data_IF_029563129261
#
_entry.id   IF_029563129261
#
_cell.length_a   1.000
_cell.length_b   1.000
_cell.length_c   1.000
_cell.angle_alpha   90.00
_cell.angle_beta   90.00
_cell.angle_gamma   90.00
#
_symmetry.space_group_name_H-M   'P 1'
#
loop_
_entity.id
_entity.type
_entity.pdbx_description
1 polymer ?
#
# COMPACT_ATOMS: atom_id res chain seq x y z
N UNK A 1 -85.91 -59.17 14.15
CA UNK A 1 -85.16 -58.78 12.85
C UNK A 1 -84.06 -57.96 13.08
N UNK A 2 -83.29 -57.90 13.71
CA UNK A 2 -82.09 -56.61 14.10
C UNK A 2 -80.81 -56.85 13.11
N UNK A 3 -80.54 -55.63 12.17
CA UNK A 3 -79.66 -55.48 11.66
C UNK A 3 -78.68 -55.03 11.90
N UNK A 4 -77.47 -55.96 12.05
CA UNK A 4 -76.10 -55.01 12.76
C UNK A 4 -75.67 -54.49 11.56
N UNK A 5 -75.06 -53.28 11.99
CA UNK A 5 -74.39 -52.10 10.99
C UNK A 5 -72.60 -52.31 11.29
N UNK A 6 -71.83 -52.90 10.52
CA UNK A 6 -70.66 -53.50 10.70
C UNK A 6 -70.15 -51.33 10.34
N UNK A 7 -69.49 -51.32 11.10
CA UNK A 7 -68.26 -49.68 10.24
C UNK A 7 -66.97 -50.26 9.55
N UNK A 8 -66.48 -49.86 9.22
CA UNK A 8 -65.35 -49.86 8.40
C UNK A 8 -64.32 -49.65 9.24
N UNK A 9 -62.87 -50.20 10.05
CA UNK A 9 -62.56 -48.77 10.50
C UNK A 9 -60.91 -48.64 9.05
N UNK A 10 -61.09 -47.37 8.66
CA UNK A 10 -60.11 -46.69 8.17
C UNK A 10 -58.42 -46.60 9.10
N UNK A 11 -57.70 -47.17 8.82
CA UNK A 11 -56.39 -47.38 8.97
C UNK A 11 -55.38 -45.88 8.34
N UNK A 12 -55.69 -45.11 8.52
CA UNK A 12 -54.54 -43.77 8.00
C UNK A 12 -53.27 -43.97 8.34
N UNK A 13 -52.57 -44.26 7.00
CA UNK A 13 -50.88 -44.36 7.06
C UNK A 13 -50.58 -42.94 6.72
N UNK A 14 -50.11 -42.53 8.17
CA UNK A 14 -49.57 -41.00 7.97
C UNK A 14 -48.23 -41.04 7.37
N UNK A 15 -48.14 -40.65 5.67
CA UNK A 15 -46.58 -40.62 5.33
C UNK A 15 -46.02 -39.53 5.57
N UNK A 16 -44.95 -39.48 6.62
CA UNK A 16 -43.89 -38.19 6.76
C UNK A 16 -43.61 -37.79 5.63
N UNK A 17 -43.97 -36.84 4.78
CA UNK A 17 -42.51 -36.22 3.95
C UNK A 17 -41.62 -35.61 4.93
N UNK A 18 -40.54 -36.37 4.88
CA UNK A 18 -39.43 -35.21 5.32
C UNK A 18 -38.46 -34.27 4.55
N UNK A 19 -38.84 -33.22 4.46
CA UNK A 19 -38.42 -32.25 3.47
C UNK A 19 -37.00 -32.08 3.70
N UNK A 20 -36.13 -32.57 3.01
CA UNK A 20 -34.54 -32.44 2.98
C UNK A 20 -34.94 -30.92 1.94
N UNK A 21 -34.41 -29.85 2.89
CA UNK A 21 -33.67 -28.76 2.28
C UNK A 21 -32.54 -29.09 1.93
N UNK A 22 -32.05 -28.76 0.49
CA UNK A 22 -30.44 -28.62 0.35
C UNK A 22 -30.39 -27.61 1.22
N UNK A 23 -29.51 -27.88 1.87
CA UNK A 23 -28.07 -27.08 2.26
C UNK A 23 -27.62 -26.55 0.99
N UNK A 24 -28.17 -25.27 0.30
CA UNK A 24 -27.21 -24.75 -0.39
C UNK A 24 -25.89 -23.63 0.60
N UNK A 25 -24.98 -24.79 0.92
CA UNK A 25 -23.94 -23.99 0.85
C UNK A 25 -23.49 -22.80 -0.37
N UNK A 26 -23.77 -21.34 -0.32
CA UNK A 26 -23.03 -20.46 -1.15
C UNK A 26 -21.87 -20.46 -1.24
N UNK A 27 -20.72 -21.30 -1.64
CA UNK A 27 -19.59 -21.42 -2.11
C UNK A 27 -19.60 -19.66 -2.39
N UNK A 28 -19.39 -18.85 -1.76
CA UNK A 28 -18.58 -17.25 -1.58
C UNK A 28 -17.36 -17.67 -2.75
N UNK A 29 -17.23 -17.99 -3.91
CA UNK A 29 -15.82 -17.94 -4.70
C UNK A 29 -15.50 -16.74 -4.54
N UNK A 30 -14.61 -15.97 -3.84
CA UNK A 30 -13.86 -15.10 -3.82
C UNK A 30 -12.91 -14.75 -4.71
N UNK A 31 -13.71 -13.81 -5.70
CA UNK A 31 -13.28 -13.51 -6.53
C UNK A 31 -11.78 -12.62 -6.86
N UNK A 32 -10.90 -13.75 -7.48
CA UNK A 32 -9.31 -13.41 -7.50
C UNK A 32 -9.33 -12.21 -7.72
N UNK A 33 -8.97 -11.43 -7.51
CA UNK A 33 -8.90 -9.98 -7.33
C UNK A 33 -7.51 -9.60 -7.99
N UNK A 34 -6.91 -10.64 -8.19
CA UNK A 34 -5.18 -10.62 -8.81
C UNK A 34 -4.03 -9.37 -8.48
N UNK A 35 -3.28 -9.57 -8.77
CA UNK A 35 -2.55 -8.02 -8.55
C UNK A 35 -1.93 -7.38 -9.91
N UNK A 36 -2.90 -7.31 -10.91
CA UNK A 36 -2.48 -6.67 -12.02
C UNK A 36 -1.31 -5.70 -12.13
N UNK A 37 -0.45 -5.76 -13.05
CA UNK A 37 0.44 -4.32 -13.21
C UNK A 37 -0.29 -2.99 -13.58
N UNK A 38 0.43 -2.22 -13.23
CA UNK A 38 -0.07 -0.66 -13.72
C UNK A 38 -0.03 -0.71 -14.71
N UNK A 39 -0.94 0.12 -15.60
CA UNK A 39 -0.48 1.07 -17.38
C UNK A 39 0.68 1.45 -17.34
N UNK A 40 1.64 0.80 -18.23
CA UNK A 40 2.73 1.56 -18.24
C UNK A 40 4.08 0.75 -17.30
N UNK A 41 3.21 -0.66 -16.74
CA UNK A 41 4.64 -1.37 -16.39
C UNK A 41 5.19 -1.94 -17.37
N UNK A 42 6.31 -2.19 -17.55
CA UNK A 42 7.76 -3.24 -18.64
C UNK A 42 7.12 -4.77 -18.56
N UNK A 43 5.86 -4.79 -18.83
CA UNK A 43 5.81 -6.61 -18.88
C UNK A 43 6.61 -6.70 -19.61
N UNK A 44 7.00 -6.85 -21.05
CA UNK A 44 7.93 -7.23 -22.27
C UNK A 44 9.35 -7.56 -21.64
N UNK A 45 9.71 -6.53 -20.78
CA UNK A 45 10.89 -6.42 -20.56
C UNK A 45 11.71 -7.05 -19.06
N UNK A 46 10.34 -7.60 -18.22
CA UNK A 46 10.37 -7.54 -16.93
C UNK A 46 10.30 -9.46 -17.17
N UNK A 47 11.45 -10.02 -16.28
CA UNK A 47 11.33 -11.47 -16.12
C UNK A 47 9.99 -11.87 -15.33
N UNK A 48 9.65 -13.57 -15.91
CA UNK A 48 8.53 -14.24 -15.17
C UNK A 48 8.53 -14.15 -13.91
N UNK A 49 9.47 -14.78 -13.28
CA UNK A 49 10.23 -15.21 -12.33
C UNK A 49 10.21 -13.84 -11.04
N UNK A 50 10.29 -12.97 -11.19
CA UNK A 50 10.46 -11.61 -10.57
C UNK A 50 8.95 -11.00 -10.75
N UNK A 51 8.00 -10.96 -11.63
CA UNK A 51 6.60 -10.89 -11.61
C UNK A 51 5.88 -11.99 -10.67
N UNK A 52 6.13 -13.04 -10.89
CA UNK A 52 5.37 -13.97 -9.52
C UNK A 52 5.73 -13.74 -7.90
N UNK A 53 7.38 -13.69 -7.41
CA UNK A 53 7.90 -12.81 -6.45
C UNK A 53 7.15 -11.56 -6.37
N UNK A 54 6.79 -10.23 -6.93
CA UNK A 54 6.44 -9.57 -6.95
C UNK A 54 4.85 -9.54 -6.32
N UNK A 55 4.08 -10.67 -7.23
CA UNK A 55 2.71 -10.87 -6.57
C UNK A 55 2.61 -11.76 -5.46
N UNK A 56 3.74 -12.63 -4.64
CA UNK A 56 3.97 -13.15 -3.66
C UNK A 56 3.66 -12.24 -2.70
N UNK A 57 4.77 -10.98 -2.76
CA UNK A 57 5.08 -9.97 -1.89
C UNK A 57 3.29 -9.19 -2.01
N UNK A 58 2.89 -8.72 -2.93
CA UNK A 58 1.61 -7.97 -2.84
C UNK A 58 0.19 -8.96 -1.87
N UNK A 59 0.44 -10.05 -2.15
CA UNK A 59 -0.25 -10.69 -1.44
C UNK A 59 0.24 -10.80 0.26
N UNK A 60 1.29 -11.11 0.70
CA UNK A 60 2.21 -11.09 1.59
C UNK A 60 1.43 -9.57 2.33
N UNK A 61 1.51 -8.84 2.00
CA UNK A 61 1.22 -7.07 2.19
C UNK A 61 -0.44 -7.36 2.75
N UNK A 62 -1.19 -8.67 2.31
CA UNK A 62 -2.69 -8.06 2.66
C UNK A 62 -3.58 -8.01 1.49
N UNK A 63 -2.77 -8.02 0.02
CA UNK A 63 -3.03 -8.37 -1.18
C UNK A 63 -3.80 -6.63 -2.11
N UNK A 64 -3.96 -6.52 -3.17
CA UNK A 64 -4.19 -5.36 -3.64
C UNK A 64 -5.66 -5.33 -3.30
N UNK A 65 -6.29 -6.31 -3.36
CA UNK A 65 -7.93 -5.72 -3.05
C UNK A 65 -7.39 -4.36 -1.64
N UNK A 66 -7.15 -4.98 -1.00
CA UNK A 66 -6.51 -4.32 0.58
C UNK A 66 -6.27 -3.36 0.41
N UNK A 67 -4.89 -3.28 -0.47
CA UNK A 67 -4.33 -2.05 -1.07
C UNK A 67 -5.18 -0.91 -1.56
N UNK A 68 -5.97 -1.09 -2.50
CA UNK A 68 -6.78 -0.44 -3.32
C UNK A 68 -7.80 0.00 -2.29
N UNK A 69 -8.42 -0.60 -1.30
CA UNK A 69 -9.27 0.06 -0.60
C UNK A 69 -8.45 0.87 0.70
N UNK A 70 -7.27 0.68 0.92
CA UNK A 70 -6.86 1.96 1.41
C UNK A 70 -6.58 3.17 1.30
N UNK A 71 -7.68 4.20 1.84
CA UNK A 71 -7.57 5.22 1.72
C UNK A 71 -6.79 6.39 2.02
N UNK A 72 -6.95 6.44 3.40
CA UNK A 72 -5.74 7.57 3.67
C UNK A 72 -4.82 6.83 4.45
N UNK A 73 -3.18 7.46 4.22
CA UNK A 73 -2.20 6.92 5.18
C UNK A 73 -1.61 8.43 6.01
N UNK A 74 -1.19 8.07 6.83
CA UNK A 74 -0.46 9.10 7.43
C UNK A 74 1.53 8.68 8.14
N UNK A 75 2.12 9.35 8.23
CA UNK A 75 3.35 8.67 8.53
C UNK A 75 4.75 9.72 8.77
N UNK A 76 5.37 9.92 9.89
CA UNK A 76 6.43 10.54 10.39
C UNK A 76 7.73 10.26 9.45
N UNK A 77 8.06 10.55 8.40
CA UNK A 77 9.44 10.82 7.81
C UNK A 77 10.66 11.17 8.79
N UNK A 78 11.27 10.01 9.43
CA UNK A 78 12.36 10.09 9.45
C UNK A 78 12.74 11.35 10.91
N UNK A 79 11.28 11.49 11.82
CA UNK A 79 11.37 12.76 12.51
C UNK A 79 11.24 14.38 11.63
N UNK A 80 11.41 14.44 10.59
CA UNK A 80 11.47 15.66 10.02
C UNK A 80 10.08 16.15 9.25
N UNK A 81 9.61 15.13 8.24
CA UNK A 81 8.30 15.74 7.93
C UNK A 81 7.18 14.28 7.66
N UNK A 82 5.69 15.13 8.61
CA UNK A 82 4.66 14.41 8.10
C UNK A 82 4.03 14.57 7.22
N UNK A 83 3.36 13.44 6.97
CA UNK A 83 2.81 13.52 5.51
C UNK A 83 1.40 12.62 5.74
N UNK A 84 0.57 12.97 5.51
CA UNK A 84 -1.12 12.66 5.32
C UNK A 84 -1.37 12.66 3.71
N UNK A 85 -2.13 11.43 3.08
CA UNK A 85 -2.29 11.02 1.90
C UNK A 85 -3.60 10.39 1.91
N UNK A 86 -4.45 10.83 1.47
CA UNK A 86 -5.41 10.70 0.24
C UNK A 86 -5.11 10.05 -1.10
N UNK A 87 -5.19 8.44 -0.93
CA UNK A 87 -4.89 8.00 -2.15
C UNK A 87 -6.37 7.88 -3.62
N UNK A 88 -7.36 8.56 -3.15
CA UNK A 88 -8.23 8.04 -4.12
C UNK A 88 -8.48 9.64 -4.62
N UNK A 89 -8.20 10.66 -4.13
CA UNK A 89 -8.37 12.35 -4.41
C UNK A 89 -6.49 12.41 -4.98
N UNK A 90 -5.84 12.11 -4.33
CA UNK A 90 -4.62 12.64 -4.91
C UNK A 90 -4.22 13.64 -3.65
N UNK A 91 -5.04 13.98 -2.46
CA UNK A 91 -4.66 15.43 -1.72
C UNK A 91 -3.78 15.06 -0.78
N UNK A 92 -2.61 16.02 -0.23
CA UNK A 92 -1.24 15.47 0.39
C UNK A 92 -1.18 16.81 1.24
N UNK A 93 -1.16 16.19 2.63
CA UNK A 93 -0.90 17.12 3.76
C UNK A 93 0.76 16.97 4.07
N UNK A 94 2.11 18.01 3.75
CA UNK A 94 3.04 17.67 4.20
C UNK A 94 3.29 18.83 5.48
N UNK A 95 3.88 18.15 6.92
CA UNK A 95 3.78 19.37 7.67
C UNK A 95 6.00 19.21 8.21
N UNK A 96 6.37 20.12 8.16
CA UNK A 96 7.66 20.13 8.54
C UNK A 96 7.94 21.00 9.56
N UNK A 97 7.93 20.36 11.08
CA UNK A 97 7.95 21.38 12.06
C UNK A 97 8.96 22.02 12.55
N UNK A 98 9.91 21.64 12.24
CA UNK A 98 11.48 22.71 12.69
C UNK A 98 11.34 23.89 11.67
N UNK A 99 10.60 23.62 10.66
CA UNK A 99 10.40 25.46 9.71
C UNK A 99 9.40 25.63 9.58
N UNK A 100 8.48 25.54 10.40
CA UNK A 100 6.91 26.34 10.83
C UNK A 100 6.34 26.15 9.20
N UNK A 101 6.46 25.19 8.92
CA UNK A 101 6.23 24.66 7.06
C UNK A 101 4.78 23.74 7.37
N UNK A 102 3.43 23.97 6.55
CA UNK A 102 2.59 23.13 5.95
C UNK A 102 2.18 23.58 4.68
N UNK A 103 2.31 22.30 3.90
CA UNK A 103 2.16 22.28 2.11
C UNK A 103 0.82 21.43 2.35
N UNK A 104 -0.41 22.14 1.84
CA UNK A 104 -1.52 20.99 0.91
C UNK A 104 -1.89 21.01 -0.73
N UNK A 105 -1.08 20.13 -0.88
CA UNK A 105 -1.16 20.11 -2.51
C UNK A 105 -2.11 18.81 -2.67
N UNK A 106 -2.32 19.13 -3.94
CA UNK A 106 -2.96 17.72 -4.75
C UNK A 106 -2.17 17.33 -5.98
N UNK A 107 -1.53 15.78 -5.47
CA UNK A 107 -0.44 15.13 -6.28
C UNK A 107 -1.06 15.53 -8.21
N UNK A 108 -1.83 14.99 -8.30
CA UNK A 108 -2.05 15.07 -9.68
C UNK A 108 -2.34 16.44 -10.81
N UNK A 109 -2.63 17.92 -10.15
CA UNK A 109 -2.50 18.72 -11.06
C UNK A 109 -1.62 19.46 -10.36
N UNK A 110 -1.14 19.45 -9.11
CA UNK A 110 0.34 20.20 -8.42
C UNK A 110 -0.54 22.00 -8.12
N UNK A 111 -1.49 21.41 -7.92
CA UNK A 111 -1.88 22.67 -7.01
C UNK A 111 -1.80 22.84 -5.49
N UNK A 112 -2.38 23.92 -4.70
CA UNK A 112 -1.71 23.92 -3.56
C UNK A 112 -1.90 25.19 -2.76
N UNK A 113 -1.86 24.72 -1.46
CA UNK A 113 -1.69 25.98 -0.92
C UNK A 113 -0.52 26.10 0.61
N UNK A 114 0.14 26.77 1.51
CA UNK A 114 1.50 26.90 1.20
C UNK A 114 1.15 27.81 2.74
N UNK A 115 1.50 27.31 3.85
CA UNK A 115 2.03 28.30 4.95
C UNK A 115 3.22 28.36 5.60
N UNK A 116 3.68 29.30 5.99
CA UNK A 116 5.03 29.15 6.39
C UNK A 116 5.62 30.18 7.44
N UNK A 117 5.62 29.78 8.73
CA UNK A 117 6.06 30.84 10.25
C UNK A 117 4.43 31.53 10.17
N UNK A 118 3.52 31.25 10.52
CA UNK A 118 2.05 31.31 10.48
C UNK A 118 1.84 32.54 9.04
N UNK A 119 2.25 32.44 8.16
CA UNK A 119 1.89 33.08 6.66
C UNK A 119 1.63 32.47 5.57
N UNK A 120 0.62 33.05 4.81
CA UNK A 120 0.21 31.84 3.70
C UNK A 120 1.01 32.43 2.72
N UNK A 121 1.58 31.60 1.81
CA UNK A 121 2.09 32.22 0.63
C UNK A 121 1.17 32.50 -0.17
N UNK A 122 1.30 34.03 -1.24
CA UNK A 122 0.46 33.91 -2.07
C UNK A 122 1.08 34.52 -3.21
N UNK A 123 2.93 34.58 -3.43
CA UNK A 123 3.18 34.84 -4.34
C UNK A 123 3.58 33.39 -5.14
N UNK A 124 2.95 33.59 -6.71
CA UNK A 124 2.83 32.34 -7.73
C UNK A 124 4.33 31.97 -7.87
N UNK A 125 5.12 32.87 -7.92
CA UNK A 125 6.50 32.15 -8.43
C UNK A 125 6.97 31.25 -7.12
N UNK A 126 7.06 31.92 -6.40
CA UNK A 126 7.23 30.98 -4.83
C UNK A 126 6.26 29.91 -4.57
N UNK A 127 4.91 29.69 -4.45
CA UNK A 127 4.08 28.96 -4.47
C UNK A 127 4.46 27.25 -5.58
N UNK A 128 4.81 27.80 -7.00
CA UNK A 128 5.30 26.72 -7.86
C UNK A 128 6.29 26.11 -7.17
N UNK A 129 6.92 26.92 -7.11
CA UNK A 129 8.12 26.17 -6.22
C UNK A 129 7.77 25.34 -5.11
N UNK A 130 7.33 25.91 -4.51
CA UNK A 130 7.31 24.77 -3.00
C UNK A 130 6.08 23.46 -3.61
N UNK A 131 5.17 24.17 -4.39
CA UNK A 131 4.69 22.86 -4.99
C UNK A 131 4.92 21.83 -5.47
N UNK A 132 6.15 21.83 -6.35
CA UNK A 132 7.43 20.88 -6.94
C UNK A 132 8.17 20.54 -5.92
N UNK A 133 8.24 21.45 -5.20
CA UNK A 133 9.45 20.63 -3.73
C UNK A 133 8.35 19.78 -2.87
N UNK A 134 7.08 20.08 -2.65
CA UNK A 134 6.43 19.06 -1.89
C UNK A 134 6.06 17.75 -2.70
N UNK A 135 5.69 17.67 -4.28
CA UNK A 135 5.52 16.53 -5.05
C UNK A 135 7.00 15.97 -4.51
N UNK A 136 8.01 16.59 -5.27
CA UNK A 136 9.71 15.48 -4.74
C UNK A 136 9.72 14.80 -3.62
N UNK A 137 9.38 15.42 -2.62
CA UNK A 137 9.21 15.39 -1.12
C UNK A 137 8.50 14.10 -1.05
N UNK A 138 6.85 14.17 -1.20
CA UNK A 138 6.17 13.02 -1.54
C UNK A 138 6.61 12.05 -2.53
N UNK A 139 6.91 12.10 -3.46
CA UNK A 139 7.61 10.84 -4.05
C UNK A 139 8.33 10.39 -3.75
N UNK A 140 9.85 10.87 -3.54
CA UNK A 140 10.27 10.17 -2.15
C UNK A 140 10.13 9.60 -0.97
N UNK A 141 9.62 10.39 -0.61
CA UNK A 141 8.70 9.83 1.41
C UNK A 141 8.14 8.97 1.47
N UNK A 142 7.19 8.44 0.27
CA UNK A 142 6.17 7.56 -0.13
C UNK A 142 6.89 6.34 -0.51
N UNK A 143 7.74 6.64 -1.22
CA UNK A 143 8.76 5.46 -1.89
C UNK A 143 9.45 4.84 -0.99
N UNK A 144 10.00 5.24 0.44
CA UNK A 144 10.70 4.56 1.43
C UNK A 144 9.46 3.80 2.56
N UNK A 145 8.15 4.47 2.22
CA UNK A 145 7.63 3.59 3.33
C UNK A 145 6.65 2.07 2.27
N UNK A 146 6.59 2.54 0.75
CA UNK A 146 5.70 1.79 0.20
C UNK A 146 5.66 1.37 -1.55
N UNK A 147 7.42 1.21 -1.15
CA UNK A 147 8.12 0.63 -2.56
C UNK A 147 7.30 -1.09 -2.63
N UNK A 148 7.29 -1.05 -1.79
CA UNK A 148 6.80 -2.68 -1.77
C UNK A 148 5.21 -3.30 -2.84
N UNK A 149 4.57 -1.80 -2.17
CA UNK A 149 3.33 -2.13 -3.11
C UNK A 149 3.65 -2.16 -4.51
N UNK A 150 4.71 -1.06 -5.02
CA UNK A 150 4.91 -0.70 -6.12
C UNK A 150 5.90 -1.42 -7.08
N UNK A 151 6.39 -2.37 -6.46
CA UNK A 151 7.01 -3.43 -7.46
C UNK A 151 6.70 -3.40 -9.07
N UNK A 152 5.22 -3.61 -9.15
CA UNK A 152 4.58 -3.67 -10.50
C UNK A 152 4.29 -2.39 -11.19
N UNK A 153 4.43 -1.08 -10.82
CA UNK A 153 4.05 0.51 -11.10
C UNK A 153 4.55 0.47 -12.46
N UNK A 154 3.54 1.48 -12.90
CA UNK A 154 4.05 2.54 -14.31
C UNK A 154 5.41 2.66 -14.24
N UNK A 155 6.20 2.15 -15.54
CA UNK A 155 7.60 2.61 -15.64
C UNK A 155 9.05 1.51 -15.03
N UNK A 156 8.48 0.44 -14.28
CA UNK A 156 8.80 -0.17 -13.72
C UNK A 156 9.30 -1.50 -14.48
N UNK A 157 10.63 -1.71 -14.43
CA UNK A 157 11.07 -3.23 -15.16
C UNK A 157 11.61 -3.81 -13.70
N UNK A 158 11.00 -4.96 -13.85
CA UNK A 158 11.29 -6.47 -12.74
C UNK A 158 12.46 -7.16 -13.66
N UNK A 159 13.69 -7.40 -12.80
CA UNK A 159 14.70 -8.62 -13.59
C UNK A 159 14.70 -9.42 -11.90
N UNK A 160 15.03 -10.93 -12.35
CA UNK A 160 15.38 -11.77 -10.64
C UNK A 160 16.67 -11.78 -11.09
N UNK A 161 17.48 -11.62 -10.22
CA UNK A 161 18.88 -11.68 -10.08
C UNK A 161 19.21 -13.29 -9.61
N UNK A 162 18.37 -13.92 -8.63
CA UNK A 162 18.75 -15.56 -7.67
C UNK A 162 18.78 -15.46 -6.74
N UNK A 163 18.59 -16.67 -6.14
CA UNK A 163 18.89 -16.62 -4.38
C UNK A 163 19.78 -15.28 -4.11
N UNK A 164 19.94 -15.05 -2.40
CA UNK A 164 20.46 -14.37 -1.93
C UNK A 164 20.63 -14.16 -0.55
N UNK A 165 21.57 -13.96 0.28
CA UNK A 165 21.36 -13.70 1.78
C UNK A 165 21.56 -12.29 2.21
N UNK A 166 20.75 -11.78 2.88
CA UNK A 166 20.35 -10.36 3.18
C UNK A 166 22.07 -10.10 3.74
N UNK A 167 22.39 -9.11 4.43
CA UNK A 167 23.32 -8.38 5.54
C UNK A 167 22.89 -9.15 7.06
N UNK A 168 22.12 -9.72 7.42
CA UNK A 168 21.10 -10.39 8.33
C UNK A 168 21.28 -11.73 8.64
N UNK A 169 21.50 -12.30 7.63
CA UNK A 169 21.71 -13.75 7.24
C UNK A 169 20.43 -14.63 7.28
N UNK A 170 20.06 -13.69 6.64
CA UNK A 170 18.06 -14.55 6.34
C UNK A 170 18.02 -14.63 4.52
N UNK A 171 17.29 -16.33 3.92
CA UNK A 171 18.07 -16.47 3.01
C UNK A 171 16.93 -15.49 1.95
N UNK A 172 16.91 -15.13 1.05
CA UNK A 172 16.19 -14.11 -0.16
C UNK A 172 16.40 -14.32 -1.37
N UNK A 173 14.89 -14.34 -2.26
CA UNK A 173 14.86 -13.99 -3.74
C UNK A 173 15.47 -12.27 -3.96
N UNK A 174 16.37 -12.33 -4.85
CA UNK A 174 17.04 -10.98 -5.17
C UNK A 174 16.16 -10.42 -6.64
N UNK A 175 15.69 -9.15 -6.30
CA UNK A 175 15.09 -8.71 -7.47
C UNK A 175 15.58 -7.49 -7.99
N UNK A 176 16.40 -6.79 -9.10
CA UNK A 176 16.17 -5.90 -9.86
C UNK A 176 15.40 -4.88 -10.16
N UNK A 177 15.24 -3.24 -9.49
CA UNK A 177 14.17 -2.60 -10.52
C UNK A 177 14.93 -2.03 -10.77
N UNK A 178 14.33 -1.38 -11.73
CA UNK A 178 15.01 -0.15 -12.65
C UNK A 178 13.36 0.83 -13.91
N UNK A 179 13.80 1.99 -13.92
CA UNK A 179 12.28 3.00 -14.28
C UNK A 179 12.76 3.33 -15.76
N UNK A 180 12.05 3.47 -16.62
CA UNK A 180 11.07 4.36 -17.42
C UNK A 180 10.76 5.61 -17.39
N UNK A 181 11.14 7.04 -17.31
CA UNK A 181 10.23 7.75 -17.82
C UNK A 181 9.13 8.23 -16.44
N UNK A 182 9.53 7.92 -15.27
CA UNK A 182 8.63 7.89 -13.96
C UNK A 182 9.46 8.53 -13.23
N UNK A 183 8.67 9.06 -11.93
CA UNK A 183 9.51 9.35 -10.71
C UNK A 183 9.88 10.93 -10.81
N UNK A 184 10.56 11.30 -10.09
CA UNK A 184 11.82 12.37 -10.15
C UNK A 184 12.98 12.14 -10.50
N UNK A 185 13.48 10.92 -10.31
CA UNK A 185 14.66 10.43 -10.78
C UNK A 185 14.58 8.64 -11.31
N UNK A 186 14.66 8.43 -12.82
CA UNK A 186 14.43 7.55 -13.35
C UNK A 186 15.13 6.79 -13.70
N UNK A 187 16.29 7.66 -13.50
CA UNK A 187 18.22 6.63 -13.70
C UNK A 187 18.50 6.04 -12.73
N UNK A 188 17.52 5.74 -11.65
CA UNK A 188 17.80 5.04 -10.19
C UNK A 188 18.02 3.93 -10.76
N UNK A 189 18.22 2.88 -9.80
CA UNK A 189 17.98 1.50 -9.64
C UNK A 189 17.99 0.79 -8.49
N UNK A 190 17.37 0.19 -8.04
CA UNK A 190 17.07 -0.60 -6.87
C UNK A 190 17.04 -2.21 -6.80
N UNK A 191 17.92 -2.59 -5.59
CA UNK A 191 17.69 -4.19 -5.24
C UNK A 191 16.87 -4.23 -4.17
N UNK A 192 16.05 -5.49 -4.46
CA UNK A 192 15.22 -5.73 -3.53
C UNK A 192 15.46 -7.27 -3.04
N UNK A 193 15.56 -7.22 -1.68
CA UNK A 193 15.64 -9.22 -1.28
C UNK A 193 14.52 -9.34 -0.84
N UNK A 194 13.78 -10.20 -0.82
CA UNK A 194 12.34 -10.77 -0.80
C UNK A 194 12.61 -12.31 -0.17
N UNK A 195 12.11 -12.32 1.73
CA UNK A 195 12.25 -13.45 2.36
C UNK A 195 10.88 -14.51 1.50
N UNK A 196 12.55 -15.58 1.70
CA UNK A 196 11.67 -16.93 1.05
C UNK A 196 10.63 -17.33 2.06
N UNK A 197 10.68 -17.26 3.64
CA UNK A 197 9.89 -17.19 4.85
C UNK A 197 8.21 -16.53 4.94
N UNK A 198 8.93 -15.41 4.59
CA UNK A 198 7.54 -14.86 4.68
C UNK A 198 7.07 -13.96 3.68
N UNK A 199 7.55 -13.77 2.17
CA UNK A 199 7.28 -13.22 1.53
C UNK A 199 7.16 -11.56 1.20
N UNK A 200 8.22 -11.47 2.33
CA UNK A 200 8.04 -9.60 2.32
C UNK A 200 8.98 -9.48 2.33
N UNK A 201 9.16 -7.93 1.92
CA UNK A 201 10.71 -7.29 1.75
C UNK A 201 11.60 -7.15 2.70
N UNK A 202 12.74 -7.86 3.01
CA UNK A 202 13.47 -7.79 4.32
C UNK A 202 14.61 -6.84 4.42
N UNK A 203 15.38 -6.39 2.79
CA UNK A 203 16.26 -5.49 2.61
C UNK A 203 16.07 -5.10 1.33
N UNK A 204 16.98 -3.91 1.34
CA UNK A 204 17.05 -3.19 0.08
C UNK A 204 17.92 -2.29 -0.42
N UNK A 205 18.43 -2.23 -1.39
CA UNK A 205 19.58 -1.35 -2.11
C UNK A 205 19.33 -0.46 -2.68
N UNK A 206 20.24 0.89 -2.45
CA UNK A 206 20.01 2.28 -3.67
C UNK A 206 20.94 2.29 -4.57
N UNK A 207 21.05 2.37 -5.75
CA UNK A 207 21.87 3.08 -6.84
C UNK A 207 21.93 4.64 -7.01
N UNK A 208 22.26 5.05 -7.28
CA UNK A 208 22.36 6.81 -7.98
C UNK A 208 21.80 6.46 -9.77
N UNK A 209 22.25 5.58 -10.15
CA UNK A 209 22.20 5.25 -11.58
C UNK A 209 22.14 3.74 -11.83
N UNK A 210 21.50 3.25 -12.73
CA UNK A 210 20.96 2.18 -13.38
C UNK A 210 22.02 1.53 -13.79
N UNK A 211 23.56 2.36 -14.04
CA UNK A 211 24.36 1.07 -14.48
C UNK A 211 25.78 1.11 -13.68
N UNK A 212 24.85 1.80 -12.11
CA UNK A 212 26.37 2.01 -11.05
C UNK A 212 25.99 0.39 -10.68
N UNK A 213 27.59 -0.13 -10.38
CA UNK A 213 27.79 -1.89 -9.85
C UNK A 213 27.63 -1.70 -8.13
N UNK A 214 27.92 -0.71 -7.52
CA UNK A 214 27.76 -0.64 -5.82
C UNK A 214 27.06 0.03 -5.61
N UNK A 215 25.97 0.04 -4.48
CA UNK A 215 24.84 1.05 -4.09
C UNK A 215 25.69 1.97 -2.97
N UNK A 216 24.70 3.21 -2.97
CA UNK A 216 25.07 4.18 -2.48
C UNK A 216 25.15 3.95 -0.90
N UNK A 217 23.43 2.85 -0.47
CA UNK A 217 23.36 1.82 0.53
C UNK A 217 22.62 0.63 0.45
N UNK A 218 22.79 -0.09 1.73
CA UNK A 218 21.76 -1.33 1.35
C UNK A 218 21.31 -1.08 3.69
N UNK A 219 20.04 -1.49 3.26
CA UNK A 219 19.43 -1.24 4.58
C UNK A 219 18.08 -2.51 4.47
N UNK A 220 17.72 -2.32 6.37
CA UNK A 220 16.93 -3.62 6.15
C UNK A 220 15.64 -3.17 5.59
N UNK A 221 14.44 -3.61 5.39
CA UNK A 221 13.18 -3.61 5.56
C UNK A 221 12.84 -4.39 6.39
N UNK A 222 12.79 -3.68 8.18
CA UNK A 222 12.24 -4.84 9.17
C UNK A 222 10.96 -4.19 10.38
N UNK A 223 10.47 -5.54 10.89
CA UNK A 223 9.15 -4.89 12.18
C UNK A 223 7.96 -4.79 10.56
N UNK A 224 7.65 -5.63 10.26
CA UNK A 224 6.50 -5.36 9.32
C UNK A 224 5.64 -5.70 10.33
N UNK A 225 4.26 -4.73 10.42
CA UNK A 225 3.20 -4.82 11.15
C UNK A 225 1.89 -4.45 10.41
N UNK A 226 0.94 -5.18 11.07
CA UNK A 226 -0.21 -4.72 10.41
C UNK A 226 -0.83 -3.63 10.73
N UNK A 227 -1.55 -2.81 9.80
CA UNK A 227 -2.04 -1.46 9.99
C UNK A 227 -3.53 -1.30 9.01
N UNK A 228 -4.49 -1.71 9.83
CA UNK A 228 -5.87 -1.95 9.10
C UNK A 228 -5.46 -3.39 8.38
N UNK A 229 -5.86 -3.54 6.82
CA UNK A 229 -5.81 -4.23 6.44
C UNK A 229 -4.87 -5.30 5.58
N UNK A 230 -3.32 -4.19 5.58
CA UNK A 230 -2.24 -4.15 4.76
C UNK A 230 -1.13 -4.12 6.18
N UNK A 231 0.00 -4.84 5.66
CA UNK A 231 1.32 -4.88 6.04
C UNK A 231 1.87 -3.77 5.72
N UNK A 232 2.53 -2.64 6.64
CA UNK A 232 3.12 -1.47 6.64
C UNK A 232 4.36 -1.97 7.88
N UNK A 233 5.98 -1.61 7.47
CA UNK A 233 6.80 -1.52 8.01
C UNK A 233 8.06 -0.06 7.95
N UNK A 234 7.87 0.40 9.23
CA UNK A 234 8.80 1.63 9.82
C UNK A 234 10.43 1.65 9.48
N UNK A 235 10.75 0.34 9.81
CA UNK A 235 12.44 -0.19 10.20
C UNK A 235 13.05 0.01 8.94
N UNK A 236 14.23 1.20 8.76
CA UNK A 236 15.40 0.91 8.26
C UNK A 236 16.69 1.14 9.00
N UNK A 237 16.81 0.65 10.01
CA UNK A 237 18.07 0.36 10.77
C UNK A 237 18.19 1.84 11.56
N UNK A 238 18.86 2.26 11.53
CA UNK A 238 18.94 3.57 11.83
C UNK A 238 18.45 5.17 11.57
N UNK A 239 17.46 4.19 10.49
CA UNK A 239 16.50 5.59 10.10
C UNK A 239 15.07 4.52 10.39
N UNK A 240 13.90 5.23 10.31
CA UNK A 240 12.60 4.76 11.43
C UNK A 240 11.60 6.21 10.44
N UNK A 241 10.82 5.27 9.57
CA UNK A 241 9.50 5.96 9.44
C UNK A 241 8.47 5.57 10.60
N UNK A 242 7.96 6.69 11.64
CA UNK A 242 7.13 6.46 12.86
C UNK A 242 6.12 7.42 12.75
N UNK A 243 4.63 7.07 12.96
CA UNK A 243 3.54 7.05 13.82
C UNK A 243 2.75 6.89 12.19
N UNK A 244 3.15 6.04 12.02
CA UNK A 244 2.22 5.04 10.47
C UNK A 244 0.76 4.78 10.83
N UNK A 245 -0.48 5.23 10.88
CA UNK A 245 -1.71 5.31 10.66
C UNK A 245 -2.22 4.87 9.17
N UNK A 246 -3.82 4.17 9.25
CA UNK A 246 -4.46 3.90 8.25
C UNK A 246 -5.82 4.81 8.77
N UNK A 247 -6.20 5.51 7.91
CA UNK A 247 -7.89 5.69 8.17
C UNK A 247 -8.94 5.49 6.88
N UNK A 248 -10.24 5.03 7.70
CA UNK A 248 -11.32 4.75 6.29
C UNK A 248 -11.24 6.41 5.96
N UNK A 249 -11.84 7.12 6.63
CA UNK A 249 -12.12 8.72 6.82
C UNK A 249 -11.14 9.48 7.31
N UNK A 250 -11.24 10.86 6.87
CA UNK A 250 -10.34 12.00 7.49
C UNK A 250 -11.42 13.07 7.23
N UNK A 251 -11.74 13.59 8.12
CA UNK A 251 -12.41 15.31 7.74
C UNK A 251 -11.82 16.26 6.22
N UNK A 252 -12.38 16.67 5.58
CA UNK A 252 -11.34 17.25 4.56
C UNK A 252 -10.88 18.21 5.25
N UNK A 253 -10.92 19.43 6.44
CA UNK A 253 -10.71 20.26 6.55
C UNK A 253 -8.66 19.73 6.70
N UNK A 254 -8.56 18.22 7.27
CA UNK A 254 -7.08 17.71 7.51
C UNK A 254 -6.52 17.99 5.86
N UNK A 255 -6.85 18.37 4.79
CA UNK A 255 -6.77 18.75 3.59
C UNK A 255 -6.81 20.06 2.81
N UNK A 256 -7.48 20.75 3.76
CA UNK A 256 -7.81 22.12 3.60
C UNK A 256 -7.51 23.45 4.31
N UNK A 257 -7.07 23.04 5.44
CA UNK A 257 -7.19 24.03 6.57
C UNK A 257 -5.75 23.82 6.77
N UNK A 258 -4.57 25.15 7.20
CA UNK A 258 -3.57 24.95 8.25
C UNK A 258 -3.86 24.23 9.17
N UNK A 259 -4.87 24.35 10.02
CA UNK A 259 -5.24 24.17 12.09
C UNK A 259 -4.57 22.85 11.89
N UNK A 260 -3.82 22.72 13.48
CA UNK A 260 -3.16 21.45 14.01
C UNK A 260 -3.66 20.41 13.67
N UNK A 261 -3.62 19.21 13.27
CA UNK A 261 -4.18 17.98 13.09
C UNK A 261 -3.81 17.14 14.75
N UNK A 262 -4.54 16.69 15.35
CA UNK A 262 -4.63 15.39 16.28
C UNK A 262 -4.97 14.20 15.46
N UNK A 263 -4.18 13.21 14.94
CA UNK A 263 -3.85 12.35 14.36
C UNK A 263 -4.48 11.04 14.82
N UNK A 264 -4.11 11.08 16.71
CA UNK A 264 -4.28 10.32 17.26
C UNK A 264 -5.47 10.18 17.73
N UNK A 265 -6.55 11.35 17.77
CA UNK A 265 -7.85 10.96 18.16
C UNK A 265 -9.05 10.75 16.86
N UNK A 266 -8.63 10.59 16.20
CA UNK A 266 -9.47 9.98 15.14
C UNK A 266 -9.41 8.91 14.16
N UNK A 267 -9.53 7.93 15.10
CA UNK A 267 -9.51 6.41 14.77
C UNK A 267 -9.51 5.51 13.71
N UNK A 268 -7.81 5.73 13.86
CA UNK A 268 -6.38 4.99 13.06
C UNK A 268 -7.00 3.37 13.39
N UNK A 269 -7.04 2.33 11.90
CA UNK A 269 -7.02 1.26 12.30
C UNK A 269 -6.05 0.00 12.57
#
# INVERSE_FOLDING_TARGET
>A
MIIKKILPVFIGLLIVFGCNTPNNETTIVEEDYGNPPAEGFNLAASDKKAIEIADEVMKALGGRKNWDLTQHIHWNFFGSRQHTWNKYTGDVRIETPSQELIMLFNINDRTGRVMKAGREITDADTLQQMMNSAYSAWVNDSYWLLMPFKLKDSGVTLKYVGEDTTQLGEDSELLTLTFDGVGVTPQNKYQVWVSDETNLVNQWAYFPNATDSIPRFVMPWADWTKHGDIMLSGNRGERQITDIMIFDELPASVYTDFAPVDFSSLGAK
#
